data_IF_566422053688
#
_entry.id   IF_566422053688
#
_cell.length_a   1.000
_cell.length_b   1.000
_cell.length_c   1.000
_cell.angle_alpha   90.00
_cell.angle_beta   90.00
_cell.angle_gamma   90.00
#
_symmetry.space_group_name_H-M   'P 1'
#
loop_
_entity.id
_entity.type
_entity.pdbx_description
1 polymer ?
#
# COMPACT_ATOMS: atom_id res chain seq x y z
N UNK A 1 0.54 -30.13 -11.19
CA UNK A 1 0.78 -28.45 -11.26
C UNK A 1 0.90 -28.26 -9.94
N UNK A 2 2.10 -27.47 -9.28
CA UNK A 2 2.29 -27.34 -8.20
C UNK A 2 1.55 -26.19 -7.72
N UNK A 3 1.32 -26.02 -6.50
CA UNK A 3 0.70 -24.80 -5.42
C UNK A 3 0.40 -24.02 -5.62
N UNK A 4 2.26 -23.92 -5.45
CA UNK A 4 2.95 -22.16 -6.00
C UNK A 4 2.88 -21.55 -7.22
N UNK A 5 2.44 -22.22 -8.29
CA UNK A 5 2.33 -21.61 -9.73
C UNK A 5 1.69 -21.18 -9.81
N UNK A 6 0.11 -21.46 -8.99
CA UNK A 6 -1.22 -20.68 -9.05
C UNK A 6 -1.41 -19.55 -8.14
N UNK A 7 -0.82 -19.60 -6.78
CA UNK A 7 -0.52 -18.87 -5.97
C UNK A 7 0.23 -17.94 -6.23
N UNK A 8 1.77 -18.05 -6.94
CA UNK A 8 3.20 -17.51 -6.79
C UNK A 8 3.27 -17.34 -8.41
N UNK A 9 2.65 -17.36 -9.73
CA UNK A 9 3.15 -17.13 -10.72
C UNK A 9 4.18 -16.48 -11.47
N UNK A 10 5.56 -16.88 -12.28
CA UNK A 10 6.19 -16.34 -12.69
C UNK A 10 6.02 -16.07 -13.88
N UNK A 11 4.70 -15.76 -14.79
CA UNK A 11 4.68 -15.05 -15.38
C UNK A 11 4.42 -13.46 -16.11
N UNK A 12 5.21 -13.27 -17.10
CA UNK A 12 5.26 -12.09 -17.04
C UNK A 12 4.05 -10.62 -16.50
N UNK A 13 4.12 -9.51 -15.77
CA UNK A 13 3.16 -8.85 -15.46
C UNK A 13 2.27 -9.51 -14.73
N UNK A 14 1.96 -10.72 -14.33
CA UNK A 14 1.15 -11.31 -13.69
C UNK A 14 1.44 -10.96 -12.12
N UNK A 15 1.94 -10.22 -11.21
CA UNK A 15 1.98 -9.31 -10.40
C UNK A 15 1.59 -7.84 -10.41
N UNK A 16 1.78 -7.38 -11.33
CA UNK A 16 1.40 -6.13 -12.41
C UNK A 16 -0.49 -5.93 -11.97
N UNK A 17 -1.12 -6.92 -12.64
CA UNK A 17 -2.20 -7.33 -13.17
C UNK A 17 -3.05 -7.51 -11.54
N UNK A 18 -2.52 -8.24 -10.71
CA UNK A 18 -2.84 -8.89 -9.61
C UNK A 18 -2.98 -7.16 -8.47
N UNK A 19 -1.79 -6.11 -8.37
CA UNK A 19 -1.81 -4.80 -7.99
C UNK A 19 -2.83 -3.97 -8.15
N UNK A 20 -3.58 -3.93 -9.91
CA UNK A 20 -4.60 -3.29 -10.33
C UNK A 20 -5.66 -3.79 -9.69
N UNK A 21 -6.26 -4.89 -9.88
CA UNK A 21 -7.27 -6.04 -9.46
C UNK A 21 -7.08 -4.83 -7.50
N UNK A 22 -6.60 -5.45 -6.96
CA UNK A 22 -6.25 -5.17 -5.87
C UNK A 22 -6.99 -3.53 -5.51
N UNK A 23 -6.31 -2.78 -5.95
CA UNK A 23 -5.96 -0.98 -6.17
C UNK A 23 -7.30 -0.91 -6.44
N UNK A 24 -8.60 -1.72 -7.42
CA UNK A 24 -9.93 -1.37 -7.58
C UNK A 24 -10.53 -1.69 -6.67
N UNK A 25 -10.26 -2.81 -5.69
CA UNK A 25 -11.08 -3.60 -5.05
C UNK A 25 -10.65 -2.80 -3.58
N UNK A 26 -9.96 -1.89 -3.18
CA UNK A 26 -9.20 -1.21 -2.30
C UNK A 26 -10.40 0.29 -2.66
N UNK A 27 -10.40 0.77 -3.72
CA UNK A 27 -10.68 1.82 -4.19
C UNK A 27 -12.39 1.61 -3.82
N UNK A 28 -13.25 0.22 -4.12
CA UNK A 28 -14.38 0.27 -3.97
C UNK A 28 -14.39 0.20 -2.42
N UNK A 29 -13.91 -0.63 -1.79
CA UNK A 29 -13.75 -0.56 -0.12
C UNK A 29 -13.56 1.12 0.80
N UNK A 30 -12.51 1.66 0.19
CA UNK A 30 -12.17 2.98 0.61
C UNK A 30 -13.35 4.19 0.38
N UNK A 31 -14.15 3.95 -0.51
CA UNK A 31 -15.30 5.19 -1.43
C UNK A 31 -16.37 4.48 -0.43
N UNK A 32 -16.41 3.34 -0.34
CA UNK A 32 -17.34 2.74 0.96
C UNK A 32 -17.44 3.80 2.23
N UNK A 33 -16.26 3.60 2.83
CA UNK A 33 -16.18 4.08 3.93
C UNK A 33 -16.12 5.69 4.45
N UNK A 34 -15.36 6.19 2.80
CA UNK A 34 -15.89 7.90 2.68
C UNK A 34 -17.20 8.40 2.59
N UNK A 35 -18.57 7.04 1.76
CA UNK A 35 -19.84 7.09 2.16
C UNK A 35 -20.15 7.37 2.74
N UNK A 36 -20.14 6.03 4.04
CA UNK A 36 -20.58 5.77 5.06
C UNK A 36 -20.12 7.02 5.89
N UNK A 37 -18.75 7.63 6.43
CA UNK A 37 -18.31 8.84 6.83
C UNK A 37 -19.52 10.16 6.67
N UNK A 38 -19.59 10.41 5.17
CA UNK A 38 -20.42 11.15 4.72
C UNK A 38 -22.14 11.20 5.21
N UNK A 39 -22.72 9.81 5.34
CA UNK A 39 -23.78 9.68 5.86
C UNK A 39 -23.84 9.80 7.52
N UNK A 40 -23.04 9.61 8.29
CA UNK A 40 -22.70 10.08 9.49
C UNK A 40 -22.78 11.55 9.64
N UNK A 41 -22.43 12.22 9.25
CA UNK A 41 -22.15 13.40 8.94
C UNK A 41 -24.18 14.24 8.56
N UNK A 42 -24.16 13.83 7.30
CA UNK A 42 -25.22 14.34 7.01
C UNK A 42 -26.58 14.19 8.41
N UNK A 43 -26.48 12.67 8.19
CA UNK A 43 -28.35 11.64 9.21
C UNK A 43 -27.06 11.49 9.83
N UNK A 44 -26.84 11.07 10.90
CA UNK A 44 -26.22 10.49 11.77
C UNK A 44 -27.41 8.68 12.53
N UNK A 45 -28.76 9.42 12.58
CA UNK A 45 -30.02 8.58 12.45
C UNK A 45 -30.22 7.60 11.75
N UNK A 46 -29.59 7.65 10.58
CA UNK A 46 -29.67 6.18 9.35
C UNK A 46 -28.71 5.06 9.58
N UNK A 47 -27.48 5.54 10.28
CA UNK A 47 -26.79 4.42 10.98
C UNK A 47 -26.86 3.78 12.35
N UNK A 48 -26.69 2.30 12.06
CA UNK A 48 -26.81 1.76 13.74
C UNK A 48 -25.59 2.60 14.82
N UNK A 49 -25.92 3.08 16.09
CA UNK A 49 -24.90 3.66 16.65
C UNK A 49 -23.78 3.08 17.42
N UNK A 50 -22.76 2.01 16.12
CA UNK A 50 -21.77 1.33 16.79
C UNK A 50 -20.54 2.05 16.51
N UNK A 51 -19.66 2.10 17.38
CA UNK A 51 -18.38 2.65 18.12
C UNK A 51 -17.59 2.89 16.26
N UNK A 52 -17.72 1.27 15.55
CA UNK A 52 -17.09 1.39 14.41
C UNK A 52 -17.17 2.43 13.21
N UNK A 53 -18.48 2.55 13.09
CA UNK A 53 -19.30 3.19 12.44
C UNK A 53 -18.95 4.78 12.99
N UNK A 54 -18.74 5.35 14.10
CA UNK A 54 -18.87 6.48 14.60
C UNK A 54 -17.94 7.26 13.29
N UNK A 55 -18.09 8.82 13.06
CA UNK A 55 -17.47 9.36 11.97
C UNK A 55 -15.66 9.58 12.55
N UNK A 56 -15.52 9.20 13.85
CA UNK A 56 -13.86 9.60 14.28
C UNK A 56 -12.94 8.09 13.43
N UNK A 57 -13.49 6.92 13.84
CA UNK A 57 -13.54 5.98 13.24
C UNK A 57 -13.27 5.43 11.87
N UNK A 58 -14.54 5.85 11.18
CA UNK A 58 -14.22 5.99 9.64
C UNK A 58 -13.81 6.67 8.70
N UNK A 59 -13.55 8.24 8.93
CA UNK A 59 -12.46 8.71 8.76
C UNK A 59 -11.18 7.96 8.33
N UNK A 60 -10.36 8.03 9.29
CA UNK A 60 -9.08 7.11 9.33
C UNK A 60 -9.19 6.12 8.46
N UNK A 61 -10.29 5.55 8.66
CA UNK A 61 -10.32 4.49 7.70
C UNK A 61 -10.43 4.33 6.77
N UNK A 62 -11.29 5.55 6.30
CA UNK A 62 -11.68 6.05 4.51
C UNK A 62 -10.17 6.28 3.97
N UNK A 63 -9.48 7.50 4.46
CA UNK A 63 -8.31 8.05 3.89
C UNK A 63 -6.90 7.11 3.51
N UNK A 64 -7.05 5.97 4.92
CA UNK A 64 -5.74 4.81 4.70
C UNK A 64 -6.44 4.01 3.91
N UNK A 65 -7.87 3.40 3.62
CA UNK A 65 -8.10 2.80 2.71
C UNK A 65 -8.33 3.19 1.28
N UNK A 66 -8.01 4.59 1.14
CA UNK A 66 -7.96 5.13 -0.09
C UNK A 66 -6.14 5.38 -0.77
N UNK A 67 -5.36 5.51 0.39
CA UNK A 67 -4.17 6.04 0.37
C UNK A 67 -3.46 4.76 0.28
N UNK A 68 -3.56 3.99 1.02
CA UNK A 68 -2.52 2.63 1.32
C UNK A 68 -3.30 1.73 0.27
N UNK A 69 -4.40 1.40 0.16
CA UNK A 69 -4.89 0.36 -0.38
C UNK A 69 -5.28 0.60 -1.50
N UNK A 70 -6.13 1.72 -1.99
CA UNK A 70 -5.82 1.76 -3.73
C UNK A 70 -4.59 2.76 -4.13
N UNK A 71 -4.39 4.03 -4.22
CA UNK A 71 -3.15 4.33 -4.59
C UNK A 71 -1.95 3.88 -4.75
N UNK A 72 -1.85 3.18 -3.21
CA UNK A 72 -0.24 2.49 -3.14
C UNK A 72 -0.31 1.22 -4.05
N UNK A 73 -1.54 0.37 -4.11
CA UNK A 73 -1.37 -0.70 -4.85
C UNK A 73 -1.51 -0.37 -6.26
N UNK A 74 -1.84 0.80 -6.64
CA UNK A 74 -2.14 1.51 -7.84
C UNK A 74 -0.41 1.56 -8.41
N UNK A 75 0.42 2.74 -7.51
CA UNK A 75 1.51 2.42 -7.68
C UNK A 75 2.13 1.86 -7.41
N UNK A 76 2.30 0.74 -6.97
CA UNK A 76 3.08 -0.74 -7.09
C UNK A 76 2.61 -1.66 -8.62
N UNK A 77 1.20 -1.60 -8.94
CA UNK A 77 1.06 -2.03 -9.95
C UNK A 77 1.81 -1.22 -11.29
N UNK A 78 1.60 0.22 -11.19
CA UNK A 78 2.50 0.67 -12.30
C UNK A 78 3.85 0.85 -12.05
N UNK A 79 4.65 0.64 -11.21
CA UNK A 79 5.84 0.94 -11.21
C UNK A 79 6.77 -0.57 -11.90
N UNK A 80 5.84 -1.48 -11.52
CA UNK A 80 5.98 -3.03 -12.02
C UNK A 80 5.54 -3.56 -13.76
N UNK A 81 4.70 -2.21 -13.96
CA UNK A 81 4.83 -2.20 -15.30
C UNK A 81 5.25 -1.42 -16.39
N UNK A 82 5.52 -0.25 -16.01
CA UNK A 82 6.69 1.01 -16.57
C UNK A 82 8.31 0.63 -16.68
N UNK A 83 8.64 0.51 -15.66
CA UNK A 83 10.01 -0.09 -15.25
C UNK A 83 10.29 -1.06 -15.97
N UNK A 84 9.90 -2.10 -16.09
CA UNK A 84 10.68 -3.02 -17.06
C UNK A 84 10.17 -2.54 -18.37
N UNK A 85 8.98 -2.26 -18.72
CA UNK A 85 8.68 -1.78 -20.28
C UNK A 85 9.72 -0.55 -20.96
N UNK A 86 10.03 0.46 -20.03
CA UNK A 86 11.05 1.61 -20.25
C UNK A 86 12.39 1.19 -20.46
N UNK A 87 13.14 0.35 -19.72
CA UNK A 87 14.21 -0.25 -19.70
C UNK A 87 14.45 -1.42 -20.47
N UNK A 88 13.55 -1.51 -21.26
CA UNK A 88 13.49 -2.85 -21.94
C UNK A 88 13.98 -4.12 -21.56
N UNK A 89 13.51 -4.20 -20.17
CA UNK A 89 13.76 -5.53 -19.66
C UNK A 89 12.87 -6.15 -19.34
N UNK A 90 13.31 -7.60 -18.85
CA UNK A 90 11.86 -8.20 -17.76
C UNK A 90 12.35 -7.82 -16.25
N UNK A 91 10.99 -8.12 -15.76
CA UNK A 91 11.30 -7.67 -13.80
C UNK A 91 12.33 -8.75 -13.54
N UNK A 92 12.88 -7.94 -12.60
CA UNK A 92 13.76 -8.75 -12.11
C UNK A 92 13.27 -9.88 -11.23
N UNK A 93 12.62 -10.20 -10.46
CA UNK A 93 11.81 -11.26 -9.61
C UNK A 93 10.34 -11.27 -9.92
N UNK A 94 9.31 -11.65 -10.40
CA UNK A 94 8.30 -11.91 -11.02
C UNK A 94 7.05 -12.41 -9.65
N UNK A 95 7.82 -13.62 -9.52
CA UNK A 95 7.66 -14.63 -8.32
C UNK A 95 7.65 -13.84 -6.58
N UNK A 96 8.31 -13.20 -6.61
CA UNK A 96 8.36 -12.15 -5.68
C UNK A 96 7.68 -10.77 -5.55
N UNK A 97 7.50 -10.19 -6.77
CA UNK A 97 6.69 -9.48 -6.84
C UNK A 97 4.95 -10.12 -6.94
N UNK A 98 4.84 -10.97 -6.94
CA UNK A 98 3.17 -11.69 -6.64
C UNK A 98 3.39 -11.84 -4.84
N UNK A 99 4.72 -12.36 -4.09
CA UNK A 99 4.49 -12.54 -2.90
C UNK A 99 4.02 -10.97 -2.24
N UNK A 100 4.81 -10.01 -2.53
CA UNK A 100 4.81 -8.64 -2.28
C UNK A 100 3.08 -8.08 -2.36
N UNK A 101 2.56 -8.30 -3.49
CA UNK A 101 1.25 -8.52 -3.74
C UNK A 101 -0.15 -9.09 -2.31
N UNK A 102 0.39 -10.15 -1.98
CA UNK A 102 -0.12 -10.89 -0.79
C UNK A 102 0.06 -10.04 0.35
N UNK A 103 1.36 -9.74 0.62
CA UNK A 103 1.62 -9.54 2.20
C UNK A 103 1.49 -8.53 2.32
N UNK A 104 1.50 -7.21 1.13
CA UNK A 104 1.12 -5.69 1.43
C UNK A 104 -0.73 -5.98 1.62
N UNK A 105 -1.28 -6.64 0.71
CA UNK A 105 -2.76 -6.03 0.93
C UNK A 105 -3.53 -7.50 2.40
N UNK A 106 -2.64 -8.05 3.20
CA UNK A 106 -2.86 -8.30 3.96
C UNK A 106 -2.45 -7.24 5.00
N UNK A 107 -1.31 -6.43 4.80
CA UNK A 107 -1.03 -5.24 5.32
C UNK A 107 -2.67 -3.60 5.72
N UNK A 108 -3.09 -3.79 4.35
CA UNK A 108 -3.97 -2.76 4.32
C UNK A 108 -5.60 -3.95 5.05
N UNK A 109 -5.75 -5.18 4.79
CA UNK A 109 -6.94 -5.98 5.44
C UNK A 109 -6.31 -5.53 7.22
N UNK A 110 -5.29 -5.72 7.36
CA UNK A 110 -4.87 -5.35 9.12
C UNK A 110 -5.51 -4.01 9.40
N UNK A 111 -5.59 -3.21 8.28
CA UNK A 111 -5.51 -1.84 8.79
C UNK A 111 -7.02 -1.66 8.38
N UNK A 112 -7.88 -2.43 7.84
CA UNK A 112 -8.97 -2.63 7.61
C UNK A 112 -9.82 -2.86 8.86
N UNK A 113 -9.22 -3.96 9.53
CA UNK A 113 -9.66 -4.47 10.59
C UNK A 113 -9.48 -3.39 11.75
N UNK A 114 -8.07 -2.62 12.29
CA UNK A 114 -7.57 -2.60 13.16
C UNK A 114 -8.30 -0.76 13.62
N UNK A 115 -8.65 0.13 11.97
CA UNK A 115 -8.61 1.29 12.04
C UNK A 115 -10.26 1.55 12.74
N UNK A 116 -11.73 0.32 12.42
CA UNK A 116 -12.52 1.33 12.80
C UNK A 116 -13.18 0.18 14.38
N UNK A 117 -11.47 -0.56 14.72
CA UNK A 117 -11.75 -0.84 16.45
C UNK A 117 -11.22 0.16 17.00
N UNK A 118 -10.48 1.39 16.56
CA UNK A 118 -9.85 2.17 17.10
C UNK A 118 -8.53 2.20 17.68
N UNK A 119 -8.07 1.13 16.90
CA UNK A 119 -6.68 1.01 17.55
C UNK A 119 -5.85 1.63 16.20
N UNK A 120 -5.47 3.19 16.84
CA UNK A 120 -4.77 3.70 15.97
C UNK A 120 -4.22 5.04 16.79
N UNK A 121 -2.54 5.44 16.02
CA UNK A 121 -1.68 6.08 16.31
C UNK A 121 -2.30 7.92 16.38
N UNK A 122 -3.44 7.90 15.49
CA UNK A 122 -4.24 9.78 15.92
C UNK A 122 -3.37 10.45 15.12
N UNK A 123 -2.67 9.97 14.50
CA UNK A 123 -1.78 10.94 13.39
C UNK A 123 -2.54 10.83 12.19
N UNK A 124 -2.84 12.07 10.83
CA UNK A 124 -3.10 11.87 9.80
C UNK A 124 -1.85 10.90 8.76
N UNK A 125 -2.58 10.43 8.15
CA UNK A 125 -1.63 9.66 7.29
C UNK A 125 -0.80 8.48 8.17
N UNK A 126 -0.75 8.97 9.56
CA UNK A 126 0.19 7.61 9.74
C UNK A 126 -0.87 7.09 11.36
N UNK A 127 -2.11 6.85 10.52
CA UNK A 127 -3.16 5.83 11.87
C UNK A 127 -3.08 4.48 12.29
N UNK A 128 -2.09 3.64 10.98
CA UNK A 128 -1.91 2.39 11.35
C UNK A 128 -1.60 2.22 12.41
N UNK A 129 -1.98 0.88 13.26
CA UNK A 129 -0.25 0.13 14.33
C UNK A 129 0.51 0.06 13.96
N UNK A 130 1.82 0.00 14.74
CA UNK A 130 2.90 0.39 14.50
C UNK A 130 3.09 -1.26 13.75
N UNK A 131 2.75 -2.06 13.94
CA UNK A 131 3.15 -3.21 12.92
C UNK A 131 2.59 -3.79 11.97
N UNK A 132 1.61 -2.54 11.66
CA UNK A 132 1.01 -2.65 9.79
C UNK A 132 1.99 -1.52 9.79
N UNK A 133 2.80 -0.64 10.41
CA UNK A 133 3.75 0.11 9.60
C UNK A 133 4.69 -0.79 9.25
N UNK A 134 5.46 -1.60 9.93
CA UNK A 134 6.96 -2.23 9.69
C UNK A 134 6.15 -2.84 7.92
N UNK A 135 4.96 -3.13 8.21
CA UNK A 135 4.34 -4.33 7.22
C UNK A 135 4.77 -3.22 5.63
N UNK A 136 4.03 -2.15 6.14
CA UNK A 136 4.70 -0.99 5.11
C UNK A 136 5.99 -1.02 4.17
N UNK A 137 6.40 -0.88 5.14
CA UNK A 137 8.41 -0.85 5.12
C UNK A 137 8.36 -2.06 4.27
N UNK A 138 8.30 -3.01 5.02
CA UNK A 138 8.99 -4.04 4.26
C UNK A 138 8.72 -4.56 2.66
N UNK A 139 7.42 -3.63 2.51
CA UNK A 139 6.64 -4.08 1.27
C UNK A 139 7.20 -3.14 0.21
N UNK A 140 7.50 -1.54 0.88
CA UNK A 140 8.03 -0.95 -0.27
C UNK A 140 10.00 -1.37 0.05
N UNK A 141 10.24 -1.58 0.49
CA UNK A 141 11.53 -2.51 0.38
C UNK A 141 11.48 -3.54 -0.66
N UNK A 142 11.23 -4.31 -0.62
CA UNK A 142 10.75 -5.91 -1.62
C UNK A 142 10.83 -5.00 -2.58
N UNK A 143 9.61 -4.33 -3.00
CA UNK A 143 9.57 -3.59 -4.00
C UNK A 143 10.80 -2.29 -4.73
N UNK A 144 11.33 -1.80 -3.74
CA UNK A 144 12.51 -1.38 -3.91
C UNK A 144 14.10 -2.41 -4.75
N UNK A 145 14.05 -2.96 -3.91
CA UNK A 145 14.87 -4.33 -4.24
C UNK A 145 14.16 -4.47 -6.12
N UNK A 146 13.09 -4.84 -6.48
CA UNK A 146 12.92 -5.33 -7.62
C UNK A 146 12.88 -4.10 -8.89
N UNK A 147 12.46 -2.97 -8.33
CA UNK A 147 12.80 -2.21 -9.18
C UNK A 147 14.22 -1.42 -9.39
N UNK A 148 15.00 -1.34 -8.54
CA UNK A 148 16.48 -1.09 -8.77
C UNK A 148 17.01 -2.67 -9.33
N UNK A 149 16.60 -3.35 -8.97
CA UNK A 149 17.08 -4.73 -9.20
C UNK A 149 16.77 -4.67 -11.09
N UNK A 150 16.03 -4.30 -11.33
CA UNK A 150 15.18 -4.59 -12.82
C UNK A 150 16.18 -3.10 -13.40
N UNK A 151 16.04 -1.65 -12.78
CA UNK A 151 16.72 -0.98 -13.86
C UNK A 151 18.54 -1.16 -13.59
N UNK A 152 19.02 -1.69 -12.72
CA UNK A 152 20.12 -2.80 -12.87
C UNK A 152 20.77 -3.52 -14.09
N UNK A 153 19.20 -4.11 -14.90
CA UNK A 153 19.65 -5.26 -16.18
C UNK A 153 18.97 -4.38 -17.18
N UNK A 154 18.71 -3.07 -16.82
CA UNK A 154 18.21 -2.37 -18.04
C UNK A 154 18.49 -2.37 -19.44
N UNK A 155 18.44 -2.46 -21.02
CA UNK A 155 19.21 -2.57 -21.69
C UNK A 155 19.10 -1.51 -22.67
N UNK A 156 17.93 -0.41 -21.82
CA UNK A 156 18.64 1.06 -22.53
C UNK A 156 19.08 1.50 -21.63
N UNK A 157 19.82 2.71 -22.33
CA UNK A 157 21.25 3.38 -21.89
C UNK A 157 20.85 4.86 -21.03
N UNK A 158 20.06 5.32 -22.15
CA UNK A 158 19.52 6.73 -21.85
C UNK A 158 18.52 6.22 -20.45
N UNK A 159 18.20 6.87 -19.19
CA UNK A 159 17.46 6.68 -18.31
C UNK A 159 16.47 7.17 -18.11
N UNK A 160 15.15 7.21 -18.81
CA UNK A 160 13.94 8.05 -19.05
C UNK A 160 13.72 8.71 -17.43
N UNK A 161 13.10 10.09 -17.70
CA UNK A 161 12.91 10.66 -16.55
C UNK A 161 11.57 10.60 -15.84
N UNK A 162 10.81 9.61 -16.34
CA UNK A 162 9.80 8.98 -15.36
C UNK A 162 10.19 7.91 -14.43
N UNK A 163 11.24 7.39 -15.13
CA UNK A 163 12.35 5.99 -14.29
C UNK A 163 12.77 6.61 -12.82
N UNK A 164 13.32 8.21 -13.28
CA UNK A 164 13.82 8.96 -12.23
C UNK A 164 13.02 9.35 -10.81
N UNK A 165 11.74 9.98 -11.39
CA UNK A 165 10.50 10.26 -10.45
C UNK A 165 10.28 8.77 -9.97
N UNK A 166 10.30 7.70 -10.57
CA UNK A 166 9.35 6.18 -10.07
C UNK A 166 10.42 5.76 -8.89
N UNK A 167 11.45 6.09 -9.11
CA UNK A 167 12.59 5.34 -8.38
C UNK A 167 13.21 6.22 -6.99
N UNK A 168 12.65 7.55 -7.07
CA UNK A 168 13.36 8.67 -6.14
C UNK A 168 11.62 8.34 -5.58
N UNK A 169 10.29 8.50 -5.81
CA UNK A 169 9.51 8.46 -5.46
C UNK A 169 9.25 6.56 -3.95
N UNK A 170 9.61 6.33 -5.10
CA UNK A 170 9.57 4.49 -3.89
C UNK A 170 10.86 4.79 -2.56
N UNK A 171 11.54 5.04 -2.98
CA UNK A 171 13.05 5.74 -2.10
C UNK A 171 12.88 6.28 -0.94
N UNK A 172 12.55 7.91 -1.44
CA UNK A 172 11.82 8.48 -0.82
C UNK A 172 10.64 8.13 0.22
N UNK A 173 9.42 7.22 -0.23
CA UNK A 173 8.15 6.91 0.28
C UNK A 173 8.67 6.21 1.59
N UNK A 174 9.84 5.32 1.54
CA UNK A 174 9.68 4.38 2.58
C UNK A 174 10.51 5.14 3.77
N UNK A 175 11.62 6.51 3.38
CA UNK A 175 11.78 7.19 4.25
C UNK A 175 10.65 8.40 5.17
N UNK A 176 10.21 8.91 3.80
CA UNK A 176 8.98 9.37 5.17
C UNK A 176 8.40 8.90 5.42
N UNK A 177 7.98 7.56 5.43
CA UNK A 177 7.30 6.63 6.28
C UNK A 177 7.61 5.95 7.42
N UNK A 178 8.95 5.74 7.55
CA UNK A 178 9.71 5.52 8.65
C UNK A 178 9.60 6.70 9.66
N UNK A 179 10.27 7.38 8.98
CA UNK A 179 10.56 8.59 9.89
C UNK A 179 9.23 9.14 10.60
N UNK A 180 8.49 9.57 9.71
CA UNK A 180 6.92 10.06 10.03
C UNK A 180 6.44 9.21 10.66
N UNK A 181 5.87 7.74 11.13
CA UNK A 181 5.74 6.86 12.24
C UNK A 181 6.49 6.57 13.20
N UNK A 182 7.74 7.16 13.12
CA UNK A 182 9.16 6.79 14.24
C UNK A 182 9.40 5.72 14.70
N UNK A 183 9.09 4.67 13.45
CA UNK A 183 9.15 3.25 13.60
C UNK A 183 10.31 2.52 14.58
N UNK A 184 10.97 3.66 14.70
CA UNK A 184 12.29 2.90 15.48
C UNK A 184 11.80 3.18 17.36
N UNK A 185 10.62 3.38 17.73
CA UNK A 185 9.86 3.52 19.07
C UNK A 185 8.84 2.45 19.01
N UNK A 186 8.88 1.41 18.58
CA UNK A 186 8.03 0.41 18.58
C UNK A 186 6.80 0.46 19.05
N UNK A 187 6.30 -0.22 20.29
CA UNK A 187 4.87 0.05 20.87
C UNK A 187 4.51 1.23 21.22
N UNK A 188 5.51 2.16 21.46
CA UNK A 188 5.06 3.48 21.41
C UNK A 188 4.64 4.32 20.23
N UNK A 189 5.79 4.09 18.74
CA UNK A 189 5.23 4.19 17.56
C UNK A 189 5.50 6.02 17.41
N UNK A 190 4.50 6.41 16.61
CA UNK A 190 3.95 7.76 16.72
C UNK A 190 3.14 8.59 17.92
N UNK A 191 2.81 7.63 18.95
CA UNK A 191 1.75 7.86 20.29
C UNK A 191 2.31 9.00 21.18
N UNK A 192 3.71 9.39 21.03
CA UNK A 192 4.46 10.37 21.28
C UNK A 192 5.13 11.39 19.93
N UNK A 193 4.27 12.38 19.78
CA UNK A 193 4.81 12.88 18.47
C UNK A 193 6.09 13.47 18.55
N UNK A 194 6.64 13.79 17.63
CA UNK A 194 7.76 14.35 18.19
C UNK A 194 7.83 15.86 18.06
#
# INVERSE_FOLDING_TARGET
>A
MRILDIVLPAEPGSATRRFFVASALWLAAGVTFGFLGALEMLAPDLLPHWAELSFGRVRPTHINLVVFGFLLNAYFGGLLHVVPTVCRTELYAERFANFGVWFYNLVVAGMLFTLPHGITQGREYAEAAWILDIGVLISLAALAIIVFGTIARRKEQLLYVSVWYIAAGLLWSFFVYAVGNVVWAGPIGSWQGI
#
